data_IF_917447567459
#
_entry.id   IF_917447567459
#
_cell.length_a   1.000
_cell.length_b   1.000
_cell.length_c   1.000
_cell.angle_alpha   90.00
_cell.angle_beta   90.00
_cell.angle_gamma   90.00
#
_symmetry.space_group_name_H-M   'P 1'
#
loop_
_entity.id
_entity.type
_entity.pdbx_description
1 polymer ?
#
# COMPACT_ATOMS: atom_id res chain seq x y z
N UNK A 1 15.19 -8.72 12.46
CA UNK A 1 14.13 -8.04 11.92
C UNK A 1 13.34 -9.36 10.85
N UNK A 2 11.77 -8.90 11.22
CA UNK A 2 10.83 -9.60 9.85
C UNK A 2 11.22 -8.16 8.70
N UNK A 3 11.00 -9.08 7.67
CA UNK A 3 10.23 -8.56 6.25
C UNK A 3 8.81 -7.46 6.45
N UNK A 4 8.22 -8.17 7.06
CA UNK A 4 7.10 -6.56 7.61
C UNK A 4 7.97 -5.60 8.22
N UNK A 5 8.85 -6.02 9.40
CA UNK A 5 9.27 -4.70 9.90
C UNK A 5 10.05 -3.63 9.57
N UNK A 6 10.14 -3.91 8.09
CA UNK A 6 11.42 -3.63 7.18
C UNK A 6 10.69 -2.62 6.32
N UNK A 7 9.44 -3.46 5.56
CA UNK A 7 8.43 -2.92 5.02
C UNK A 7 7.31 -1.51 5.88
N UNK A 8 7.24 -1.62 6.94
CA UNK A 8 6.66 -0.74 8.11
C UNK A 8 7.65 0.48 8.45
N UNK A 9 9.10 0.18 8.35
CA UNK A 9 9.82 1.17 8.43
C UNK A 9 10.03 1.78 7.23
N UNK A 10 10.27 1.34 5.75
CA UNK A 10 10.38 1.88 4.68
C UNK A 10 9.00 2.87 4.08
N UNK A 11 8.20 2.19 4.70
CA UNK A 11 6.60 3.18 4.84
C UNK A 11 6.19 4.55 5.29
N UNK A 12 7.50 4.30 6.40
CA UNK A 12 7.32 5.65 7.54
C UNK A 12 8.12 6.38 7.23
N UNK A 13 9.15 5.92 6.68
CA UNK A 13 10.51 6.91 5.95
C UNK A 13 10.31 7.42 4.69
N UNK A 14 9.32 7.01 3.85
CA UNK A 14 8.63 8.03 2.87
C UNK A 14 8.49 9.08 2.93
N UNK A 15 9.37 10.12 2.42
CA UNK A 15 9.29 11.78 2.15
C UNK A 15 7.75 11.84 1.36
N UNK A 16 8.00 11.07 0.05
CA UNK A 16 6.97 11.70 -1.16
C UNK A 16 5.01 11.66 -0.09
N UNK A 17 5.17 10.39 0.45
CA UNK A 17 3.54 10.95 1.16
C UNK A 17 3.92 11.31 2.74
N UNK A 18 3.24 12.46 2.95
CA UNK A 18 3.45 13.24 3.78
C UNK A 18 1.69 12.99 5.10
N UNK A 19 0.64 12.49 3.99
CA UNK A 19 -1.06 11.91 5.27
C UNK A 19 -0.42 10.27 5.60
N UNK A 20 -1.23 10.37 7.03
CA UNK A 20 -1.41 9.24 7.19
C UNK A 20 -1.94 7.97 6.81
N UNK A 21 -3.04 8.28 5.71
CA UNK A 21 -3.78 7.81 5.04
C UNK A 21 -2.69 7.65 3.60
N UNK A 22 -2.50 8.42 3.06
CA UNK A 22 -1.13 8.15 2.05
C UNK A 22 -0.28 7.42 2.10
N UNK A 23 0.17 6.99 3.37
CA UNK A 23 1.29 6.30 4.03
C UNK A 23 0.38 4.83 4.14
N UNK A 24 -0.39 4.92 4.25
CA UNK A 24 -1.28 3.33 4.07
C UNK A 24 -1.70 3.10 3.19
N UNK A 25 -1.90 3.97 2.00
CA UNK A 25 -2.07 3.58 0.91
C UNK A 25 -0.72 2.67 0.14
N UNK A 26 0.65 3.45 0.23
CA UNK A 26 1.62 3.45 0.23
C UNK A 26 2.47 1.70 0.75
N UNK A 27 1.54 1.40 1.83
CA UNK A 27 2.37 0.52 2.29
C UNK A 27 1.34 -0.88 2.18
N UNK A 28 0.35 -0.56 1.55
CA UNK A 28 -0.51 -1.64 0.73
C UNK A 28 0.17 -1.82 -0.43
N UNK A 29 0.70 -1.18 -1.17
CA UNK A 29 1.17 -1.22 -2.67
C UNK A 29 2.30 -1.86 -2.28
N UNK A 30 3.40 -1.73 -1.06
CA UNK A 30 4.32 -2.90 -1.04
C UNK A 30 4.01 -4.13 -0.31
N UNK A 31 3.02 -4.06 -0.09
CA UNK A 31 2.81 -5.72 0.65
C UNK A 31 1.86 -6.13 -0.34
N UNK A 32 1.57 -5.81 -1.37
CA UNK A 32 0.81 -6.41 -2.14
C UNK A 32 2.33 -6.62 -3.26
N UNK A 33 3.08 -5.94 -4.28
CA UNK A 33 4.47 -5.86 -4.50
C UNK A 33 5.69 -7.23 -4.11
N UNK A 34 5.42 -7.07 -2.69
CA UNK A 34 5.87 -8.04 -1.42
C UNK A 34 5.08 -9.49 -1.11
N UNK A 35 4.10 -9.43 -1.57
CA UNK A 35 3.40 -10.64 -1.27
C UNK A 35 3.36 -10.84 0.62
N UNK A 36 3.33 -9.44 1.03
CA UNK A 36 3.43 -9.71 2.53
C UNK A 36 2.11 -9.01 3.06
N UNK A 37 0.74 -8.98 2.66
CA UNK A 37 -0.75 -8.55 2.66
C UNK A 37 -1.14 -9.38 3.65
N UNK A 38 -1.21 -10.52 3.78
CA UNK A 38 -1.55 -11.78 4.41
C UNK A 38 -1.00 -11.57 6.13
N UNK A 39 0.24 -11.50 6.22
CA UNK A 39 1.53 -11.40 6.71
C UNK A 39 1.18 -10.05 8.15
N UNK A 40 0.42 -9.05 7.15
CA UNK A 40 0.32 -7.93 7.68
C UNK A 40 -1.03 -8.47 8.62
N UNK A 41 -2.08 -8.64 7.87
CA UNK A 41 -3.51 -8.77 8.74
C UNK A 41 -3.35 -9.96 9.07
N UNK A 42 -3.07 -11.21 9.25
CA UNK A 42 -2.14 -12.18 10.47
C UNK A 42 -2.15 -11.46 11.42
N UNK A 43 -0.53 -10.48 11.84
CA UNK A 43 -0.26 -9.91 12.95
C UNK A 43 -0.93 -9.10 13.56
N UNK A 44 -2.01 -8.26 12.30
CA UNK A 44 -3.21 -7.12 13.54
C UNK A 44 -4.07 -8.48 14.28
N UNK A 45 -4.57 -9.38 13.47
CA UNK A 45 -5.64 -10.36 14.31
C UNK A 45 -5.00 -11.09 15.41
N UNK A 46 -3.53 -11.12 15.39
CA UNK A 46 -2.59 -11.63 16.27
C UNK A 46 -3.05 -10.72 17.61
N UNK A 47 -3.14 -9.36 17.28
CA UNK A 47 -2.46 -8.20 18.30
C UNK A 47 -3.89 -7.90 18.61
N UNK A 48 -4.56 -8.26 19.76
CA UNK A 48 -5.96 -7.99 20.12
C UNK A 48 -6.13 -6.38 20.51
N UNK A 49 -4.96 -6.05 21.04
CA UNK A 49 -4.79 -4.27 21.42
C UNK A 49 -4.80 -3.54 20.22
N UNK A 50 -4.42 -3.65 19.47
CA UNK A 50 -4.40 -3.15 17.67
C UNK A 50 -6.09 -3.05 17.21
N UNK A 51 -6.64 -4.00 17.39
CA UNK A 51 -7.93 -4.27 16.65
C UNK A 51 -9.18 -3.31 17.77
N UNK A 52 -8.96 -2.66 19.43
CA UNK A 52 -9.51 -2.52 20.03
C UNK A 52 -10.01 -0.47 18.98
N UNK A 53 -9.41 -0.33 18.42
CA UNK A 53 -9.65 0.33 17.26
C UNK A 53 -10.10 0.67 16.14
N UNK A 54 -10.66 -0.40 16.33
CA UNK A 54 -11.50 -1.22 15.13
C UNK A 54 -13.07 -1.39 15.92
N UNK A 55 -14.29 -1.15 15.15
CA UNK A 55 -15.64 -1.29 15.57
C UNK A 55 -15.78 -3.04 15.56
N UNK A 56 -16.51 -3.62 16.78
CA UNK A 56 -16.31 -4.96 17.16
C UNK A 56 -17.15 -5.70 16.33
N UNK A 57 -18.45 -4.87 15.55
CA UNK A 57 -19.66 -6.17 15.04
C UNK A 57 -19.10 -5.49 13.48
N UNK A 58 -19.02 -4.32 12.64
CA UNK A 58 -18.74 -3.18 11.52
C UNK A 58 -17.65 -3.74 10.99
N UNK A 59 -16.42 -3.67 11.98
CA UNK A 59 -14.99 -4.05 11.13
C UNK A 59 -15.16 -5.24 10.35
N UNK A 60 -14.82 -5.49 9.30
CA UNK A 60 -14.00 -6.90 8.82
C UNK A 60 -12.89 -7.50 9.60
N UNK A 61 -12.17 -6.62 10.21
CA UNK A 61 -10.94 -6.99 11.10
C UNK A 61 -11.02 -7.80 12.37
N UNK A 62 -12.08 -7.23 13.33
CA UNK A 62 -12.57 -7.41 14.85
C UNK A 62 -13.51 -8.12 14.64
N UNK A 63 -14.43 -8.11 13.41
CA UNK A 63 -15.65 -9.57 13.52
C UNK A 63 -15.67 -10.85 13.24
N UNK A 64 -15.59 -11.70 14.53
CA UNK A 64 -15.37 -13.02 14.25
C UNK A 64 -15.66 -13.68 13.13
N UNK A 65 -16.77 -13.11 12.53
CA UNK A 65 -17.77 -13.57 11.68
C UNK A 65 -17.01 -13.26 10.01
N UNK A 66 -16.26 -12.42 10.35
CA UNK A 66 -15.90 -11.69 8.57
C UNK A 66 -13.80 -11.81 8.79
N UNK A 67 -13.61 -12.13 9.80
CA UNK A 67 -11.82 -11.68 10.13
C UNK A 67 -11.37 -13.11 9.22
N UNK A 68 -12.12 -14.32 9.47
CA UNK A 68 -11.39 -15.59 8.76
C UNK A 68 -11.60 -15.61 7.45
N UNK A 69 -12.95 -15.56 7.05
CA UNK A 69 -12.75 -15.15 5.35
C UNK A 69 -12.31 -14.38 4.79
N UNK A 70 -12.17 -12.61 5.55
CA UNK A 70 -11.42 -11.77 5.48
C UNK A 70 -9.90 -12.54 5.22
N UNK A 71 -9.22 -13.05 6.16
CA UNK A 71 -8.08 -13.54 5.89
C UNK A 71 -7.11 -14.70 5.00
N UNK A 72 -8.51 -15.35 4.56
CA UNK A 72 -8.35 -16.31 3.45
C UNK A 72 -8.50 -15.71 2.35
N UNK A 73 -9.06 -15.03 2.21
CA UNK A 73 -9.21 -13.86 0.53
C UNK A 73 -7.46 -13.38 0.92
N UNK A 74 -6.68 -12.78 1.68
CA UNK A 74 -5.49 -12.17 1.74
C UNK A 74 -4.31 -13.07 1.46
N UNK A 75 -4.79 -14.42 1.73
CA UNK A 75 -3.59 -15.22 1.54
C UNK A 75 -3.74 -15.60 0.02
N UNK A 76 -4.90 -15.81 -0.87
CA UNK A 76 -5.36 -15.73 -2.23
C UNK A 76 -4.65 -14.97 -3.15
N UNK A 77 -5.11 -13.14 -2.55
CA UNK A 77 -4.31 -12.27 -2.81
C UNK A 77 -2.84 -12.41 -2.88
N UNK A 78 -2.28 -12.56 -2.07
CA UNK A 78 -0.79 -12.87 -1.68
C UNK A 78 0.24 -13.93 -3.10
N UNK A 79 -1.11 -14.86 -3.42
CA UNK A 79 -0.62 -15.73 -4.13
C UNK A 79 -0.08 -14.99 -5.93
N UNK A 80 -1.14 -13.62 -5.82
CA UNK A 80 -1.51 -12.95 -7.43
C UNK A 80 0.05 -12.29 -7.59
N UNK A 81 0.33 -12.00 -8.38
CA UNK A 81 1.44 -10.83 -8.92
C UNK A 81 1.08 -9.91 -8.94
N UNK A 82 1.38 -8.58 -8.39
CA UNK A 82 1.40 -7.47 -8.24
C UNK A 82 2.58 -6.82 -9.43
N UNK A 83 3.11 -5.80 -10.15
CA UNK A 83 3.85 -4.66 -10.26
C UNK A 83 3.81 -3.80 -10.60
N UNK A 84 2.87 -3.30 -9.23
CA UNK A 84 3.13 -1.83 -9.21
C UNK A 84 4.31 -0.66 -9.16
N UNK A 85 4.02 0.07 -9.55
CA UNK A 85 5.24 1.88 -10.00
C UNK A 85 4.98 1.94 -8.06
N UNK A 86 6.34 1.56 -7.59
CA UNK A 86 6.65 2.48 -6.56
C UNK A 86 7.55 3.80 -5.77
N UNK A 87 7.76 4.19 -7.31
CA UNK A 87 8.37 5.10 -7.29
C UNK A 87 7.66 6.17 -7.47
N UNK A 88 6.38 6.52 -8.51
CA UNK A 88 6.05 7.48 -8.18
C UNK A 88 4.54 7.38 -7.20
N UNK A 89 5.07 7.73 -5.84
CA UNK A 89 4.36 7.63 -4.44
C UNK A 89 3.33 8.61 -4.36
N UNK A 90 4.18 10.00 -4.65
CA UNK A 90 3.36 11.49 -4.28
C UNK A 90 2.27 11.61 -4.37
N UNK A 91 0.95 11.46 -5.39
CA UNK A 91 -0.27 11.47 -5.29
C UNK A 91 -0.86 10.26 -4.41
N UNK A 92 -0.24 9.76 -3.38
CA UNK A 92 -0.95 8.86 -2.86
C UNK A 92 -1.72 9.90 -1.75
N UNK A 93 -1.54 10.74 -1.72
CA UNK A 93 -1.98 11.53 -0.41
C UNK A 93 -3.13 12.23 -0.94
N UNK A 94 -3.54 12.42 -2.00
CA UNK A 94 -4.68 13.39 -2.51
C UNK A 94 -5.75 11.74 -3.25
N UNK A 95 -5.29 10.81 -3.80
CA UNK A 95 -5.55 9.61 -5.01
C UNK A 95 -5.31 8.47 -4.50
N UNK A 96 -6.02 7.22 -4.52
CA UNK A 96 -6.09 6.18 -4.85
C UNK A 96 -5.45 5.54 -6.23
N UNK A 97 -6.54 6.38 -7.43
CA UNK A 97 -6.18 5.61 -8.42
C UNK A 97 -5.04 5.92 -9.11
N UNK A 98 -4.85 4.74 -9.55
CA UNK A 98 -3.51 4.71 -10.44
C UNK A 98 -3.60 5.87 -11.49
N UNK A 99 -2.31 6.67 -11.41
CA UNK A 99 -2.01 7.71 -12.54
C UNK A 99 -1.37 7.03 -13.76
N UNK A 100 -2.15 7.54 -15.21
CA UNK A 100 -1.69 7.30 -16.15
C UNK A 100 -0.10 7.81 -16.64
N UNK A 101 0.66 6.97 -16.02
CA UNK A 101 2.16 7.59 -16.64
C UNK A 101 2.89 7.46 -17.78
N UNK A 102 3.35 8.49 -18.54
CA UNK A 102 3.28 9.08 -19.87
C UNK A 102 4.88 9.22 -19.59
N UNK A 103 5.82 8.34 -20.37
CA UNK A 103 7.62 8.48 -20.67
C UNK A 103 7.43 9.34 -21.92
N UNK A 104 8.45 10.73 -21.62
CA UNK A 104 8.72 11.02 -22.40
C UNK A 104 10.24 10.87 -22.77
N UNK A 105 10.87 10.53 -24.18
CA UNK A 105 12.32 10.45 -24.47
C UNK A 105 12.02 11.58 -25.13
N UNK A 106 13.11 12.37 -24.62
CA UNK A 106 13.41 13.63 -25.08
C UNK A 106 14.76 13.47 -25.84
N UNK A 107 15.10 13.86 -26.84
CA UNK A 107 16.38 14.17 -27.66
C UNK A 107 17.64 15.27 -27.07
N UNK A 108 18.61 15.09 -26.67
CA UNK A 108 19.46 16.01 -26.33
C UNK A 108 19.23 17.69 -27.40
N UNK A 109 18.78 18.54 -26.52
CA UNK A 109 18.79 19.88 -27.12
C UNK A 109 19.25 20.61 -26.09
N UNK A 110 19.21 21.84 -26.93
CA UNK A 110 19.49 23.21 -25.74
C UNK A 110 18.33 23.60 -25.05
N UNK A 111 17.27 23.51 -25.23
CA UNK A 111 16.00 23.92 -24.85
C UNK A 111 14.91 22.83 -25.73
N UNK A 112 14.49 22.81 -24.38
CA UNK A 112 13.00 21.72 -24.63
C UNK A 112 11.30 22.93 -24.94
N UNK A 113 10.81 22.52 -25.80
CA UNK A 113 9.44 22.76 -26.05
C UNK A 113 8.79 22.25 -25.91
N UNK A 114 8.18 21.98 -24.77
CA UNK A 114 7.22 21.26 -24.50
C UNK A 114 5.94 21.75 -23.67
N UNK A 115 5.25 22.24 -23.87
CA UNK A 115 3.58 22.34 -23.26
C UNK A 115 3.10 20.90 -22.88
N UNK A 116 2.98 20.76 -21.51
CA UNK A 116 2.46 20.47 -20.55
C UNK A 116 0.41 20.86 -21.01
N UNK A 117 -0.19 19.66 -21.84
CA UNK A 117 -1.80 20.08 -22.25
C UNK A 117 -2.45 19.05 -21.50
#
# INVERSE_FOLDING_TARGET
>A
RTLLSIMIEKTSSCEKVLTVQGRGRYFLRLALNGKLLAVAVQQLIRTPRLLECYDPIASILNNEEFSEPFFSMMLVVTEMNFSLDLQNSSFLDESWQLPICQIYETVPCRELGMVLR
#
